data_IF_971466922064
#
_entry.id   IF_971466922064
#
_cell.length_a   1.000
_cell.length_b   1.000
_cell.length_c   1.000
_cell.angle_alpha   90.00
_cell.angle_beta   90.00
_cell.angle_gamma   90.00
#
_symmetry.space_group_name_H-M   'P 1'
#
loop_
_entity.id
_entity.type
_entity.pdbx_description
1 polymer ?
#
# COMPACT_ATOMS: atom_id res chain seq x y z
N UNK A 1 -9.64 27.67 -15.39
CA UNK A 1 -9.97 26.10 -15.65
C UNK A 1 -9.37 25.18 -14.76
N UNK A 2 -10.08 24.09 -14.38
CA UNK A 2 -9.55 23.20 -13.78
C UNK A 2 -8.74 22.39 -14.41
N UNK A 3 -7.50 21.53 -13.86
CA UNK A 3 -6.91 20.84 -14.45
C UNK A 3 -7.02 19.38 -14.40
N UNK A 4 -7.30 18.26 -15.85
CA UNK A 4 -7.40 17.00 -15.43
C UNK A 4 -6.96 15.67 -15.36
N UNK A 5 -6.89 15.44 -14.27
CA UNK A 5 -5.28 14.34 -13.91
C UNK A 5 -6.65 12.83 -13.88
N UNK A 6 -5.97 12.12 -15.21
CA UNK A 6 -6.39 10.62 -15.53
C UNK A 6 -5.62 9.69 -15.16
N UNK A 7 -6.28 9.32 -14.18
CA UNK A 7 -5.22 8.01 -13.15
C UNK A 7 -5.89 6.49 -13.72
N UNK A 8 -5.65 5.56 -14.27
CA UNK A 8 -5.69 4.64 -15.19
C UNK A 8 -5.01 3.38 -14.31
N UNK A 9 -6.26 2.69 -13.80
CA UNK A 9 -5.73 1.46 -12.68
C UNK A 9 -6.50 0.09 -13.25
N UNK A 10 -6.24 -0.56 -12.24
CA UNK A 10 -6.52 -2.52 -12.89
C UNK A 10 -7.46 -2.75 -11.70
N UNK A 11 -7.58 -1.58 -10.71
CA UNK A 11 -8.34 -1.93 -9.11
C UNK A 11 -9.76 -1.16 -9.83
N UNK A 12 -10.51 -2.08 -9.13
CA UNK A 12 -11.74 -1.38 -8.92
C UNK A 12 -12.38 -0.66 -7.48
N UNK A 13 -13.00 0.43 -8.18
CA UNK A 13 -12.85 1.26 -6.71
C UNK A 13 -13.74 0.86 -5.33
N UNK A 14 -14.27 -0.42 -5.44
CA UNK A 14 -14.54 -0.33 -4.22
C UNK A 14 -13.73 -1.35 -3.44
N UNK A 15 -12.54 -2.01 -3.99
CA UNK A 15 -11.75 -2.61 -3.46
C UNK A 15 -11.55 -2.05 -2.03
N UNK A 16 -10.95 -2.89 -1.14
CA UNK A 16 -10.18 -2.10 0.16
C UNK A 16 -8.60 -2.69 -0.40
N UNK A 17 -7.83 -2.03 -0.80
CA UNK A 17 -6.46 -1.98 -0.70
C UNK A 17 -5.94 -0.49 -0.71
N UNK A 18 -4.50 -0.87 -0.26
CA UNK A 18 -3.87 0.54 -0.38
C UNK A 18 -3.63 1.41 -1.61
N UNK A 19 -3.99 1.01 -2.43
CA UNK A 19 -3.55 2.04 -3.98
C UNK A 19 -5.06 2.81 -4.36
N UNK A 20 -5.85 1.74 -3.99
CA UNK A 20 -7.45 2.37 -3.70
C UNK A 20 -7.20 3.30 -2.81
N UNK A 21 -7.19 3.22 -1.84
CA UNK A 21 -6.79 4.75 -0.20
C UNK A 21 -6.15 4.95 -1.14
N UNK A 22 -4.68 4.99 -1.26
CA UNK A 22 -4.37 6.03 -2.05
C UNK A 22 -5.11 7.41 -2.40
N UNK A 23 -5.45 6.94 -3.80
CA UNK A 23 -6.34 8.03 -4.79
C UNK A 23 -7.08 8.19 -3.96
N UNK A 24 -7.81 7.39 -3.14
CA UNK A 24 -9.30 8.55 -2.60
C UNK A 24 -8.80 9.34 -1.95
N UNK A 25 -7.62 9.39 -0.62
CA UNK A 25 -6.95 11.01 -0.41
C UNK A 25 -6.54 11.85 -1.26
N UNK A 26 -5.61 11.08 -2.33
CA UNK A 26 -5.28 12.59 -3.19
C UNK A 26 -6.47 13.11 -3.92
N UNK A 27 -7.32 12.66 -4.06
CA UNK A 27 -8.92 12.98 -4.57
C UNK A 27 -9.19 14.42 -4.24
N UNK A 28 -9.37 13.76 -2.63
CA UNK A 28 -9.53 14.94 -2.08
C UNK A 28 -8.77 16.13 -1.79
N UNK A 29 -7.72 15.87 -1.51
CA UNK A 29 -5.98 17.37 -1.87
C UNK A 29 -6.44 17.66 -2.74
N UNK A 30 -6.21 17.38 -4.05
CA UNK A 30 -6.55 17.58 -5.88
C UNK A 30 -7.15 18.47 -5.88
N UNK A 31 -8.54 18.01 -5.46
CA UNK A 31 -9.77 19.25 -5.67
C UNK A 31 -9.77 20.08 -4.99
N UNK A 32 -8.91 20.63 -4.18
CA UNK A 32 -8.57 21.75 -2.87
C UNK A 32 -7.22 22.51 -3.91
N UNK A 33 -6.38 21.89 -4.54
CA UNK A 33 -5.44 22.43 -5.43
C UNK A 33 -5.94 22.73 -6.89
N UNK A 34 -7.29 22.62 -7.18
CA UNK A 34 -8.14 23.16 -8.33
C UNK A 34 -8.22 22.01 -9.69
N UNK A 35 -7.06 20.75 -9.35
CA UNK A 35 -7.57 19.58 -10.10
C UNK A 35 -8.81 18.74 -10.21
N UNK A 36 -9.20 18.11 -11.06
CA UNK A 36 -10.21 17.07 -11.53
C UNK A 36 -9.52 15.73 -11.31
N UNK A 37 -9.56 14.58 -10.46
CA UNK A 37 -9.32 13.18 -10.77
C UNK A 37 -10.19 12.48 -11.66
N UNK A 38 -10.08 11.76 -12.49
CA UNK A 38 -10.98 10.80 -13.29
C UNK A 38 -10.16 9.98 -13.58
N UNK A 39 -10.99 8.65 -13.39
CA UNK A 39 -10.75 7.09 -13.42
C UNK A 39 -10.86 6.31 -14.44
N UNK A 40 -10.24 5.82 -15.12
CA UNK A 40 -10.21 4.45 -16.13
C UNK A 40 -9.87 3.06 -15.33
N UNK A 41 -10.80 2.02 -15.37
CA UNK A 41 -10.58 1.27 -14.08
C UNK A 41 -11.54 -0.63 -14.43
N UNK A 42 -11.28 -1.45 -14.62
CA UNK A 42 -11.56 -2.95 -14.87
C UNK A 42 -13.35 -2.86 -14.29
N UNK A 43 -14.37 -1.97 -14.01
CA UNK A 43 -15.52 -2.11 -14.33
C UNK A 43 -15.74 -1.32 -15.43
N UNK A 44 -15.46 -0.95 -16.23
CA UNK A 44 -15.56 -0.36 -17.60
C UNK A 44 -15.74 -0.60 -18.46
N UNK A 45 -15.41 -2.27 -18.47
CA UNK A 45 -14.83 -2.81 -19.76
C UNK A 45 -15.43 -4.23 -19.47
N UNK A 46 -16.08 -5.07 -20.28
CA UNK A 46 -16.09 -6.50 -20.42
C UNK A 46 -14.85 -7.26 -19.70
N UNK A 47 -15.31 -7.97 -18.77
CA UNK A 47 -13.64 -8.73 -17.92
C UNK A 47 -14.32 -9.60 -17.42
N UNK A 48 -13.59 -11.16 -16.30
CA UNK A 48 -13.59 -11.97 -15.58
C UNK A 48 -13.37 -11.63 -14.11
N UNK A 49 -13.15 -12.45 -13.75
CA UNK A 49 -12.92 -12.40 -12.15
C UNK A 49 -11.48 -13.31 -11.95
N UNK A 50 -10.69 -12.64 -11.32
CA UNK A 50 -9.12 -13.41 -11.65
C UNK A 50 -9.25 -14.66 -11.04
N UNK A 51 -8.92 -15.52 -11.62
CA UNK A 51 -8.54 -17.00 -10.55
C UNK A 51 -7.95 -16.97 -9.59
N UNK A 52 -8.33 -17.14 -8.21
CA UNK A 52 -7.84 -17.05 -7.03
C UNK A 52 -8.07 -15.97 -6.04
N UNK A 53 -8.67 -15.24 -6.80
CA UNK A 53 -8.68 -13.88 -6.39
C UNK A 53 -9.95 -13.18 -7.01
N UNK A 54 -10.66 -13.62 -6.77
CA UNK A 54 -12.23 -12.99 -7.49
C UNK A 54 -12.69 -11.72 -7.28
N UNK A 55 -12.04 -11.00 -6.15
CA UNK A 55 -11.96 -9.39 -5.94
C UNK A 55 -11.14 -8.28 -6.75
N UNK A 56 -10.71 -9.63 -7.72
CA UNK A 56 -9.63 -8.51 -8.89
C UNK A 56 -10.31 -9.28 -10.28
N UNK A 57 -10.24 -7.97 -11.16
CA UNK A 57 -11.11 -8.23 -12.49
C UNK A 57 -10.07 -7.83 -13.45
N UNK A 58 -10.06 -8.62 -14.15
CA UNK A 58 -9.39 -9.29 -15.58
C UNK A 58 -9.99 -8.46 -16.69
N UNK A 59 -10.00 -7.60 -17.12
CA UNK A 59 -10.53 -6.72 -18.41
C UNK A 59 -10.21 -6.94 -19.56
N UNK A 60 -10.76 -6.92 -20.80
CA UNK A 60 -10.55 -6.29 -21.89
C UNK A 60 -10.87 -5.14 -22.18
N UNK A 61 -9.91 -4.37 -22.09
CA UNK A 61 -10.31 -2.64 -22.20
C UNK A 61 -10.42 -2.14 -23.70
N UNK A 62 -11.43 -3.20 -24.50
CA UNK A 62 -11.83 -2.46 -25.71
C UNK A 62 -12.42 -0.98 -25.92
N UNK A 63 -11.67 -0.13 -26.75
CA UNK A 63 -12.78 1.18 -26.55
C UNK A 63 -11.51 2.14 -25.40
N UNK A 64 -10.41 1.81 -25.06
CA UNK A 64 -9.70 2.68 -23.91
C UNK A 64 -9.57 3.63 -24.42
N UNK A 65 -8.92 3.64 -25.92
CA UNK A 65 -8.35 4.66 -26.52
C UNK A 65 -9.32 5.99 -26.93
N UNK A 66 -10.58 5.32 -27.50
CA UNK A 66 -12.00 6.66 -27.20
C UNK A 66 -11.95 7.36 -25.96
N UNK A 67 -11.98 6.74 -24.71
CA UNK A 67 -12.07 7.28 -23.46
C UNK A 67 -11.61 8.07 -23.15
N UNK A 68 -9.73 7.90 -22.97
CA UNK A 68 -8.86 8.46 -22.87
C UNK A 68 -8.81 9.93 -23.78
N UNK A 69 -8.80 9.47 -25.22
CA UNK A 69 -9.49 11.33 -25.86
C UNK A 69 -10.94 11.96 -25.75
N UNK A 70 -11.79 11.30 -25.51
CA UNK A 70 -12.77 11.88 -25.04
C UNK A 70 -12.83 12.86 -23.71
N UNK A 71 -11.97 12.45 -22.54
CA UNK A 71 -11.40 12.96 -21.23
C UNK A 71 -10.49 13.86 -21.41
N UNK A 72 -9.92 14.45 -22.84
CA UNK A 72 -8.66 15.01 -22.99
C UNK A 72 -7.52 15.25 -21.50
N UNK A 73 -7.05 14.29 -20.91
CA UNK A 73 -6.40 14.97 -19.68
C UNK A 73 -5.49 15.82 -19.74
N UNK A 74 -5.11 16.36 -18.93
CA UNK A 74 -4.12 17.22 -19.11
C UNK A 74 -2.92 16.56 -18.54
N UNK A 75 -3.08 15.64 -17.37
CA UNK A 75 -2.22 14.91 -16.96
C UNK A 75 -2.62 13.34 -16.95
N UNK A 76 -2.08 12.03 -17.21
CA UNK A 76 -1.77 11.04 -17.60
C UNK A 76 -0.96 10.04 -16.35
N UNK A 77 -1.58 9.38 -15.69
CA UNK A 77 -0.71 8.48 -14.51
C UNK A 77 -1.55 7.02 -14.61
N UNK A 78 -0.32 6.15 -15.13
CA UNK A 78 -0.85 4.45 -15.07
C UNK A 78 -0.87 4.06 -14.05
N UNK A 79 -1.22 3.51 -12.84
CA UNK A 79 -1.26 2.99 -11.40
C UNK A 79 -1.24 1.47 -11.19
N UNK A 80 -1.18 0.99 -12.46
CA UNK A 80 -0.77 -0.09 -12.25
C UNK A 80 -0.46 -1.03 -13.73
N UNK A 81 0.17 -2.28 -13.58
CA UNK A 81 0.85 -2.78 -14.65
C UNK A 81 -0.12 -4.14 -15.21
N UNK A 82 -1.38 -4.21 -14.87
CA UNK A 82 -2.26 -5.08 -15.36
C UNK A 82 -3.02 -4.86 -16.93
N UNK A 83 -3.53 -5.17 -17.46
CA UNK A 83 -4.31 -5.11 -18.45
C UNK A 83 -4.88 -3.74 -18.90
N UNK A 84 -5.79 -2.92 -17.97
CA UNK A 84 -5.99 -1.63 -17.94
C UNK A 84 -4.92 -0.82 -18.53
N UNK A 85 -3.83 -0.99 -17.51
CA UNK A 85 -2.78 -0.25 -17.41
C UNK A 85 -1.54 -0.36 -18.94
N UNK A 86 -1.83 -1.95 -19.17
CA UNK A 86 -1.01 -1.78 -20.44
C UNK A 86 -1.41 -1.70 -22.02
N UNK A 87 -2.83 -1.29 -21.98
CA UNK A 87 -3.32 -1.00 -23.17
C UNK A 87 -3.24 0.71 -23.08
N UNK A 88 -3.65 1.13 -21.94
CA UNK A 88 -3.36 2.98 -21.71
C UNK A 88 -1.98 2.89 -21.82
N UNK A 89 -0.78 2.18 -21.69
CA UNK A 89 0.25 2.49 -21.98
C UNK A 89 0.67 2.45 -23.42
N UNK A 90 0.62 1.03 -23.88
CA UNK A 90 0.53 1.27 -25.37
C UNK A 90 0.21 2.26 -26.33
N UNK A 91 -0.96 2.93 -25.63
CA UNK A 91 -1.95 3.84 -26.58
C UNK A 91 -1.08 5.44 -26.38
N UNK A 92 -0.21 5.80 -25.25
CA UNK A 92 0.29 6.91 -25.09
C UNK A 92 1.20 6.64 -25.93
N UNK A 93 2.43 5.60 -26.26
CA UNK A 93 3.29 5.66 -26.60
C UNK A 93 3.20 5.76 -28.28
N UNK A 94 2.05 4.59 -28.85
CA UNK A 94 2.01 5.02 -29.90
C UNK A 94 1.31 6.20 -30.89
N UNK A 95 0.60 7.43 -29.58
CA UNK A 95 0.50 8.33 -30.03
C UNK A 95 1.67 9.14 -29.51
N UNK A 96 2.79 8.85 -28.96
CA UNK A 96 3.91 10.36 -28.43
C UNK A 96 3.35 10.69 -27.16
N UNK A 97 2.10 10.40 -26.40
CA UNK A 97 1.65 10.95 -25.21
C UNK A 97 2.62 10.75 -23.92
N UNK A 98 3.19 12.03 -23.26
CA UNK A 98 3.46 11.59 -22.24
C UNK A 98 2.76 11.23 -20.91
N UNK A 99 3.14 10.46 -19.97
CA UNK A 99 2.84 9.45 -18.89
C UNK A 99 3.44 9.27 -17.66
N UNK A 100 3.01 9.11 -17.07
CA UNK A 100 4.01 8.90 -15.23
C UNK A 100 2.99 7.19 -15.27
N UNK A 101 3.82 6.41 -14.32
CA UNK A 101 3.34 5.10 -13.80
C UNK A 101 3.69 5.30 -12.28
N UNK A 102 3.21 4.23 -11.80
CA UNK A 102 3.57 4.01 -10.28
C UNK A 102 4.22 2.31 -9.95
N UNK A 103 4.88 2.01 -9.31
CA UNK A 103 5.03 0.59 -8.63
C UNK A 103 4.41 0.45 -6.83
N UNK A 104 3.38 -0.07 -7.11
CA UNK A 104 2.92 -0.26 -5.69
C UNK A 104 3.38 -1.75 -4.80
N UNK A 105 3.39 -2.44 -5.60
CA UNK A 105 3.16 -3.72 -5.42
C UNK A 105 4.54 -4.81 -5.85
N UNK A 106 4.86 -5.65 -4.93
CA UNK A 106 5.79 -6.57 -5.54
C UNK A 106 5.50 -8.01 -6.20
N UNK A 107 4.99 -7.49 -7.56
CA UNK A 107 4.35 -8.02 -8.53
C UNK A 107 5.11 -9.58 -9.12
N UNK A 108 6.56 -9.28 -8.83
CA UNK A 108 7.41 -10.22 -9.38
C UNK A 108 7.63 -11.30 -8.53
N UNK A 109 7.15 -11.08 -6.87
CA UNK A 109 6.93 -12.01 -6.05
C UNK A 109 5.25 -12.38 -5.94
N UNK A 110 4.74 -11.66 -6.24
CA UNK A 110 3.52 -12.41 -6.48
C UNK A 110 3.01 -12.59 -7.86
N UNK A 111 3.41 -13.23 -8.65
CA UNK A 111 2.83 -13.77 -10.15
C UNK A 111 4.16 -14.97 -9.53
N UNK A 112 5.26 -15.08 -8.98
CA UNK A 112 6.24 -15.99 -8.58
C UNK A 112 4.92 -17.34 -7.54
N UNK A 113 4.50 -16.74 -6.45
CA UNK A 113 3.75 -17.28 -5.58
C UNK A 113 2.49 -18.19 -5.75
N UNK A 114 1.57 -17.47 -6.73
CA UNK A 114 0.25 -17.67 -6.90
C UNK A 114 0.30 -18.40 -8.52
N UNK A 115 1.13 -18.23 -9.02
CA UNK A 115 1.18 -18.40 -10.41
C UNK A 115 2.62 -19.27 -10.76
N UNK A 116 3.33 -19.50 -10.30
CA UNK A 116 4.36 -20.03 -10.55
C UNK A 116 5.41 -19.30 -11.95
N UNK A 117 4.95 -17.85 -11.99
CA UNK A 117 5.51 -17.38 -13.50
C UNK A 117 7.40 -17.10 -12.63
N UNK A 118 8.61 -17.25 -13.77
CA UNK A 118 9.76 -16.39 -13.03
C UNK A 118 9.79 -15.74 -12.71
N UNK A 119 10.44 -14.94 -12.19
CA UNK A 119 10.79 -13.77 -11.79
C UNK A 119 11.35 -13.23 -12.59
N UNK A 120 12.46 -14.01 -13.05
CA UNK A 120 13.16 -12.90 -14.92
C UNK A 120 12.21 -12.58 -15.46
N UNK A 121 11.34 -13.27 -15.58
CA UNK A 121 10.13 -12.52 -16.83
C UNK A 121 9.28 -11.51 -16.24
N UNK A 122 8.50 -11.61 -15.01
CA UNK A 122 8.01 -10.52 -14.73
C UNK A 122 8.86 -9.05 -14.34
N UNK A 123 9.94 -9.27 -14.13
CA UNK A 123 11.03 -8.30 -13.81
C UNK A 123 11.50 -7.75 -15.44
N UNK A 124 11.14 -8.19 -16.52
CA UNK A 124 11.60 -8.59 -18.07
C UNK A 124 10.41 -7.38 -18.19
N UNK A 125 9.30 -7.94 -18.08
CA UNK A 125 7.82 -7.05 -18.31
C UNK A 125 7.83 -5.83 -17.22
N UNK A 126 7.77 -5.88 -16.16
CA UNK A 126 7.95 -4.54 -15.07
C UNK A 126 9.10 -3.68 -16.25
N UNK A 127 9.95 -4.16 -16.66
CA UNK A 127 11.14 -2.80 -17.07
C UNK A 127 10.97 -2.53 -18.20
N UNK A 128 10.01 -3.36 -19.09
CA UNK A 128 9.56 -3.11 -20.85
C UNK A 128 8.51 -2.02 -20.27
N UNK A 129 7.58 -2.20 -19.24
CA UNK A 129 6.38 -1.32 -19.16
C UNK A 129 6.36 0.06 -18.47
N UNK A 130 7.41 0.18 -17.83
CA UNK A 130 7.96 1.50 -17.22
C UNK A 130 9.18 1.84 -17.84
N UNK A 131 9.70 1.53 -18.72
CA UNK A 131 10.82 1.92 -19.60
C UNK A 131 10.58 3.36 -20.32
N UNK A 132 9.20 4.33 -20.85
CA UNK A 132 9.30 4.94 -21.32
C UNK A 132 8.34 5.89 -20.53
N UNK A 133 7.71 5.94 -19.09
CA UNK A 133 7.46 6.86 -18.01
C UNK A 133 8.61 7.96 -17.61
N UNK A 134 7.68 9.30 -17.86
CA UNK A 134 8.39 10.44 -17.59
C UNK A 134 9.23 10.14 -16.40
N UNK A 135 8.16 9.50 -15.49
CA UNK A 135 8.23 9.70 -13.76
C UNK A 135 7.82 7.98 -13.27
N UNK A 136 8.10 7.07 -12.83
CA UNK A 136 8.22 6.14 -11.90
C UNK A 136 8.31 6.50 -10.20
N UNK A 137 6.80 6.68 -10.18
CA UNK A 137 6.70 6.54 -8.71
C UNK A 137 6.90 5.48 -7.55
N UNK A 138 7.59 4.97 -6.94
CA UNK A 138 7.80 4.29 -5.89
C UNK A 138 7.72 4.77 -4.63
N UNK A 139 7.18 3.47 -4.07
CA UNK A 139 6.71 3.78 -2.28
C UNK A 139 8.12 3.85 -1.35
N UNK A 140 8.76 3.68 -1.50
CA UNK A 140 10.15 4.03 -0.37
C UNK A 140 11.28 3.97 -0.92
N UNK A 141 12.39 4.36 -0.14
CA UNK A 141 13.63 4.32 -0.77
C UNK A 141 14.38 3.45 -1.04
N UNK A 142 14.20 2.39 -0.30
CA UNK A 142 14.75 0.86 -0.27
C UNK A 142 14.51 0.06 -1.86
N UNK A 143 12.88 0.68 -1.82
CA UNK A 143 12.18 -0.13 -3.35
C UNK A 143 12.70 0.70 -4.62
N UNK A 144 12.93 2.00 -4.32
CA UNK A 144 13.51 2.90 -5.20
C UNK A 144 15.16 2.22 -5.66
N UNK A 145 15.76 2.05 -4.80
CA UNK A 145 17.77 1.33 -4.35
C UNK A 145 17.40 0.01 -5.10
N UNK A 146 16.55 -0.98 -4.57
CA UNK A 146 15.86 -2.43 -5.35
C UNK A 146 15.66 -2.02 -7.05
N UNK A 147 14.80 -1.18 -7.73
CA UNK A 147 14.54 -1.19 -8.76
C UNK A 147 15.58 -0.42 -10.04
N UNK A 148 16.69 0.70 -9.16
CA UNK A 148 17.34 1.27 -9.49
C UNK A 148 18.51 -0.10 -10.57
N UNK A 149 19.39 -0.73 -8.94
CA UNK A 149 19.92 -1.57 -9.56
C UNK A 149 19.19 -2.80 -10.58
N UNK A 150 17.86 -3.02 -10.65
CA UNK A 150 17.53 -3.96 -11.56
C UNK A 150 16.83 -2.64 -13.04
N UNK A 151 17.63 -1.68 -13.16
CA UNK A 151 18.24 -1.00 -14.52
C UNK A 151 16.47 -0.05 -14.53
N UNK A 152 15.85 -0.02 -13.85
CA UNK A 152 14.85 0.80 -13.74
C UNK A 152 15.02 2.35 -14.21
N UNK A 153 14.31 3.16 -14.37
CA UNK A 153 15.01 4.86 -15.00
C UNK A 153 14.11 5.69 -14.64
N UNK A 154 13.98 6.98 -14.18
CA UNK A 154 13.30 8.18 -13.82
C UNK A 154 12.56 7.64 -12.35
N UNK A 155 13.19 6.88 -11.40
CA UNK A 155 12.42 6.62 -10.01
C UNK A 155 11.94 8.39 -9.85
N UNK A 156 10.86 8.41 -8.86
CA UNK A 156 10.77 9.13 -7.45
C UNK A 156 10.20 8.60 -6.80
N UNK A 157 11.20 8.86 -5.68
CA UNK A 157 10.11 8.21 -3.81
C UNK A 157 8.80 9.07 -3.96
N UNK A 158 7.86 8.27 -3.94
CA UNK A 158 6.18 8.45 -3.19
C UNK A 158 5.42 8.70 -2.14
N UNK A 159 5.72 9.51 -0.93
CA UNK A 159 4.94 8.85 0.43
C UNK A 159 3.35 8.36 0.27
N UNK A 160 3.10 7.83 1.37
CA UNK A 160 2.04 7.73 1.53
C UNK A 160 1.46 8.61 3.13
N UNK A 161 0.24 8.69 2.98
CA UNK A 161 -0.39 9.50 4.45
C UNK A 161 -1.04 8.84 5.29
N UNK A 162 -1.13 9.20 6.55
CA UNK A 162 -2.12 8.63 7.49
C UNK A 162 -3.16 9.46 7.67
N UNK A 163 -4.87 9.16 8.17
CA UNK A 163 -5.32 10.12 8.35
C UNK A 163 -5.58 10.36 9.66
N UNK A 164 -4.93 11.38 10.01
CA UNK A 164 -4.89 11.54 11.90
C UNK A 164 -6.21 12.18 12.63
N UNK A 165 -6.99 12.68 11.56
CA UNK A 165 -8.25 12.75 12.37
C UNK A 165 -9.19 11.53 12.88
N UNK A 166 -8.74 10.31 12.31
CA UNK A 166 -8.82 8.65 12.68
C UNK A 166 -8.05 8.39 14.01
N UNK A 167 -6.90 8.16 12.99
CA UNK A 167 -5.32 7.43 13.60
C UNK A 167 -5.04 8.84 15.01
N UNK A 168 -5.25 8.04 16.07
CA UNK A 168 -4.66 9.02 16.96
C UNK A 168 -4.41 8.58 18.37
N UNK A 169 -3.42 8.81 19.13
CA UNK A 169 -2.89 8.46 20.27
C UNK A 169 -3.79 8.09 21.58
N UNK A 170 -4.28 9.72 20.97
CA UNK A 170 -6.07 9.84 22.30
C UNK A 170 -7.06 9.23 22.35
N UNK A 171 -7.28 7.72 21.59
CA UNK A 171 -8.26 7.41 21.46
C UNK A 171 -7.46 6.32 22.35
N UNK A 172 -6.43 6.25 23.42
CA UNK A 172 -5.93 4.80 23.88
C UNK A 172 -6.87 5.45 25.42
N UNK A 173 -7.54 4.31 25.77
CA UNK A 173 -7.94 4.07 26.93
C UNK A 173 -7.46 3.46 28.16
N UNK A 174 -6.56 3.78 28.95
CA UNK A 174 -5.80 3.39 30.18
C UNK A 174 -4.37 2.28 29.88
N UNK A 175 -4.07 1.49 30.51
CA UNK A 175 -3.04 0.37 30.38
C UNK A 175 -3.70 -0.90 29.75
N UNK A 176 -2.87 -1.37 29.34
CA UNK A 176 -3.32 -3.14 29.19
C UNK A 176 -3.17 -4.01 30.53
N UNK A 177 -3.98 -4.89 31.26
CA UNK A 177 -3.59 -5.60 32.44
C UNK A 177 -2.71 -6.81 31.61
N UNK A 178 -2.67 -7.12 30.67
CA UNK A 178 -1.93 -8.23 29.96
C UNK A 178 -1.60 -7.35 28.17
N UNK A 179 0.00 -7.12 27.76
CA UNK A 179 0.02 -6.60 26.32
C UNK A 179 -0.52 -7.40 25.59
N UNK A 180 -1.09 -6.27 24.65
CA UNK A 180 -2.17 -6.51 23.37
C UNK A 180 -1.24 -6.33 22.07
N UNK A 181 -0.79 -7.47 21.06
CA UNK A 181 0.09 -7.06 20.01
C UNK A 181 -1.34 -7.72 18.79
N UNK A 182 -1.08 -6.53 18.45
CA UNK A 182 -1.89 -6.39 17.02
C UNK A 182 -0.98 -6.64 15.88
N UNK A 183 -2.12 -7.43 14.99
CA UNK A 183 -1.63 -7.46 13.57
C UNK A 183 -2.96 -6.79 12.82
N UNK A 184 -2.85 -6.37 11.45
CA UNK A 184 -3.59 -5.51 10.81
C UNK A 184 -3.58 -5.83 8.82
N UNK A 185 -4.44 -6.36 9.00
CA UNK A 185 -4.19 -6.39 6.91
C UNK A 185 -5.31 -7.15 6.50
N UNK A 186 -5.31 -7.94 5.28
CA UNK A 186 -5.78 -8.87 4.33
C UNK A 186 -5.13 -10.43 5.30
N UNK A 187 -6.13 -11.39 5.57
CA UNK A 187 -5.76 -12.42 6.04
C UNK A 187 -5.49 -13.86 4.72
N UNK A 188 -4.15 -13.28 4.43
CA UNK A 188 -3.85 -14.31 3.60
C UNK A 188 -1.74 -14.62 3.80
N UNK A 189 -1.87 -15.71 2.87
CA UNK A 189 -0.62 -16.60 2.89
C UNK A 189 0.75 -15.32 3.34
N UNK A 190 0.30 -15.02 2.17
CA UNK A 190 1.75 -13.94 2.07
C UNK A 190 2.10 -12.74 2.96
N UNK A 191 0.90 -13.01 3.77
CA UNK A 191 1.18 -11.43 4.96
C UNK A 191 1.78 -12.23 6.18
N UNK A 192 2.22 -13.47 6.30
CA UNK A 192 3.25 -14.13 7.32
C UNK A 192 2.37 -14.22 8.94
N UNK A 193 1.20 -14.35 8.76
CA UNK A 193 0.10 -14.26 10.08
C UNK A 193 0.68 -15.50 10.78
N UNK A 194 1.18 -16.88 9.81
CA UNK A 194 1.79 -17.52 10.72
C UNK A 194 3.08 -17.20 12.25
N UNK A 195 3.84 -16.95 11.47
CA UNK A 195 4.53 -16.05 12.02
C UNK A 195 4.35 -15.13 13.61
N UNK A 196 3.21 -14.37 13.41
CA UNK A 196 2.82 -13.49 14.31
C UNK A 196 2.16 -14.80 15.25
N UNK A 197 1.12 -15.35 14.85
CA UNK A 197 0.50 -16.66 15.77
C UNK A 197 1.19 -17.20 16.55
N UNK A 198 2.37 -17.80 15.54
CA UNK A 198 3.44 -18.36 16.71
C UNK A 198 4.41 -18.13 17.54
N UNK A 199 4.19 -16.64 17.89
CA UNK A 199 5.22 -16.13 18.58
C UNK A 199 4.62 -16.35 20.02
N UNK A 200 5.99 -17.23 20.54
CA UNK A 200 6.09 -17.93 21.98
C UNK A 200 6.47 -16.58 23.47
N UNK A 201 4.51 -15.87 23.31
CA UNK A 201 4.64 -14.81 24.28
C UNK A 201 3.40 -15.06 25.19
N UNK A 202 3.18 -15.99 25.65
CA UNK A 202 1.38 -16.67 26.65
C UNK A 202 1.28 -15.58 27.32
N UNK A 203 1.97 -14.41 28.28
CA UNK A 203 1.63 -13.22 28.89
C UNK A 203 1.37 -12.46 28.13
N UNK A 204 1.18 -12.17 26.70
CA UNK A 204 0.62 -11.80 25.83
C UNK A 204 -0.64 -11.60 24.99
N UNK A 205 -1.56 -11.03 24.85
CA UNK A 205 -2.70 -11.23 24.00
C UNK A 205 -2.97 -10.75 22.59
N UNK A 206 -3.23 -12.03 21.78
CA UNK A 206 -2.87 -11.59 20.59
C UNK A 206 -4.51 -11.24 19.74
N UNK A 207 -4.17 -10.39 18.80
CA UNK A 207 -5.53 -9.62 18.08
C UNK A 207 -4.84 -9.40 16.79
N UNK A 208 -5.72 -10.34 15.85
CA UNK A 208 -5.55 -10.18 14.27
C UNK A 208 -7.17 -9.19 14.06
N UNK A 209 -6.68 -8.04 12.97
CA UNK A 209 -8.22 -7.20 12.38
C UNK A 209 -7.51 -7.33 10.79
N UNK A 210 -8.99 -7.99 10.28
CA UNK A 210 -9.04 -8.03 9.01
C UNK A 210 -9.67 -9.53 8.67
N UNK A 211 -9.91 -9.56 7.56
CA UNK A 211 -10.43 -10.86 6.45
C UNK A 211 -9.64 -11.21 5.87
N UNK A 212 -10.19 -12.76 5.09
CA UNK A 212 -9.38 -13.16 4.11
C UNK A 212 -9.59 -14.66 3.93
N UNK A 213 -9.20 -15.19 2.89
CA UNK A 213 -8.84 -16.77 2.86
C UNK A 213 -8.26 -17.59 3.79
N UNK A 214 -7.50 -16.89 4.17
CA UNK A 214 -6.52 -17.67 4.91
C UNK A 214 -7.28 -17.76 6.49
N UNK A 215 -7.99 -17.17 6.85
CA UNK A 215 -8.38 -16.83 8.18
C UNK A 215 -8.96 -17.94 9.15
N UNK A 216 -9.97 -18.99 8.75
CA UNK A 216 -10.40 -20.29 9.03
C UNK A 216 -9.47 -20.93 9.15
N UNK A 217 -8.25 -21.06 8.40
CA UNK A 217 -7.31 -22.59 9.09
C UNK A 217 -6.36 -21.61 10.13
N UNK A 218 -6.09 -20.31 10.07
CA UNK A 218 -5.81 -19.81 11.23
C UNK A 218 -6.68 -19.78 12.62
N UNK A 219 -7.78 -19.50 12.48
CA UNK A 219 -8.27 -19.73 13.88
C UNK A 219 -8.67 -21.18 14.33
N UNK A 220 -8.66 -22.12 13.02
CA UNK A 220 -8.51 -23.42 13.96
C UNK A 220 -6.96 -24.01 14.75
N UNK A 221 -6.02 -23.69 14.11
CA UNK A 221 -4.39 -23.91 14.16
C UNK A 221 -3.99 -22.86 15.42
N UNK A 222 -4.79 -21.45 15.56
CA UNK A 222 -4.32 -20.87 16.50
C UNK A 222 -5.44 -20.41 17.40
N UNK A 223 -6.11 -21.03 18.41
CA UNK A 223 -7.02 -21.03 19.05
C UNK A 223 -7.03 -19.80 20.19
N UNK A 224 -6.08 -19.67 20.26
CA UNK A 224 -5.63 -18.72 21.84
C UNK A 224 -5.87 -17.05 20.86
N UNK A 225 -5.57 -16.83 19.70
CA UNK A 225 -5.66 -15.39 18.62
C UNK A 225 -7.15 -15.02 18.45
N UNK A 226 -7.00 -13.88 18.45
CA UNK A 226 -8.12 -13.31 18.60
C UNK A 226 -8.55 -12.71 17.15
N UNK A 227 -9.29 -13.26 16.26
CA UNK A 227 -9.62 -13.16 14.76
C UNK A 227 -11.34 -11.94 14.82
N UNK A 228 -10.68 -10.74 14.69
CA UNK A 228 -11.88 -9.92 14.73
C UNK A 228 -12.62 -9.42 13.76
N UNK A 229 -12.13 -9.70 12.56
CA UNK A 229 -12.82 -9.10 11.05
C UNK A 229 -12.49 -7.76 10.88
N UNK A 230 -12.86 -7.94 9.92
CA UNK A 230 -12.53 -6.81 9.20
C UNK A 230 -12.76 -5.70 9.57
N UNK A 231 -12.26 -4.28 10.12
CA UNK A 231 -12.68 -2.95 10.67
C UNK A 231 -12.12 -1.92 9.90
N UNK A 232 -12.96 -0.69 10.03
CA UNK A 232 -12.27 0.70 9.72
C UNK A 232 -13.20 1.70 9.97
N UNK A 233 -12.27 3.10 9.79
CA UNK A 233 -12.37 4.12 10.27
C UNK A 233 -11.87 4.32 11.83
N UNK A 234 -12.53 4.97 12.52
CA UNK A 234 -12.52 4.34 14.27
C UNK A 234 -12.56 3.66 14.81
N UNK A 235 -13.30 2.48 14.68
CA UNK A 235 -13.02 0.93 15.10
C UNK A 235 -11.82 0.44 15.02
N UNK A 236 -10.85 0.58 13.47
CA UNK A 236 -10.01 -0.04 13.73
C UNK A 236 -8.93 0.81 14.42
N UNK A 237 -8.94 2.13 13.96
CA UNK A 237 -8.06 2.75 14.86
C UNK A 237 -7.81 2.86 16.18
N UNK A 238 -9.01 2.60 16.82
CA UNK A 238 -8.99 1.98 18.26
C UNK A 238 -8.47 0.76 18.64
N UNK A 239 -8.58 -0.14 17.71
CA UNK A 239 -7.72 -1.15 17.63
C UNK A 239 -6.43 -1.00 17.82
N UNK A 240 -5.36 -0.13 16.96
CA UNK A 240 -4.49 0.43 16.95
C UNK A 240 -4.13 0.76 18.44
N UNK A 241 -5.00 1.63 18.79
CA UNK A 241 -4.77 2.79 20.00
C UNK A 241 -4.49 2.19 21.55
N UNK A 242 -5.65 0.53 21.28
CA UNK A 242 -5.54 0.26 22.22
C UNK A 242 -4.53 -0.73 22.86
N UNK A 243 -3.79 -1.68 21.40
CA UNK A 243 -2.46 -1.99 21.37
C UNK A 243 -1.32 -1.82 22.10
N UNK A 244 -0.50 -2.60 22.31
CA UNK A 244 0.86 -2.25 23.41
C UNK A 244 2.07 -2.37 22.02
N UNK A 245 1.99 -2.93 20.94
CA UNK A 245 3.04 -3.79 19.74
C UNK A 245 1.86 -4.00 18.32
N UNK A 246 2.39 -2.95 17.62
CA UNK A 246 1.91 -3.91 16.44
C UNK A 246 3.04 -4.35 15.46
N UNK A 247 2.75 -5.69 15.58
CA UNK A 247 3.12 -6.42 14.44
C UNK A 247 3.07 -7.03 13.08
N UNK A 248 4.24 -6.58 12.40
CA UNK A 248 3.82 -6.46 11.14
C UNK A 248 5.13 -7.84 10.52
N UNK A 249 4.25 -8.66 10.54
CA UNK A 249 4.83 -9.94 9.93
C UNK A 249 5.17 -10.51 8.49
N UNK A 250 4.46 -9.57 7.27
CA UNK A 250 4.35 -9.42 6.16
C UNK A 250 6.03 -8.87 5.73
N UNK A 251 6.46 -9.76 4.69
CA UNK A 251 7.99 -10.24 3.94
C UNK A 251 7.88 -9.34 2.72
N UNK A 252 6.24 -9.15 1.80
CA UNK A 252 6.46 -8.80 0.69
C UNK A 252 5.60 -7.69 0.36
N UNK A 253 5.37 -6.64 1.20
CA UNK A 253 4.81 -5.22 1.08
C UNK A 253 5.33 -4.58 0.69
N UNK A 254 5.69 -3.23 -0.31
CA UNK A 254 6.25 -2.49 -0.60
C UNK A 254 6.23 -0.75 -0.07
N UNK A 255 5.20 -1.03 0.88
CA UNK A 255 5.06 -0.05 1.85
C UNK A 255 4.88 -0.54 3.15
N UNK A 256 3.29 -0.74 3.17
CA UNK A 256 2.57 -1.18 4.77
C UNK A 256 1.63 -0.09 5.41
N UNK A 257 0.52 0.82 4.92
CA UNK A 257 -0.21 1.54 5.44
C UNK A 257 -0.32 1.78 6.78
N UNK A 258 -0.76 0.14 6.94
CA UNK A 258 -1.27 -0.27 8.49
C UNK A 258 0.10 0.00 9.31
N UNK A 259 1.21 0.44 9.28
CA UNK A 259 2.59 0.86 9.74
C UNK A 259 2.67 2.03 10.18
N UNK A 260 2.21 3.23 9.31
CA UNK A 260 2.23 4.61 9.65
C UNK A 260 0.47 4.89 10.44
N UNK A 261 -0.28 3.95 10.14
CA UNK A 261 -1.47 3.93 11.15
C UNK A 261 -1.28 3.73 12.52
N UNK A 262 -0.40 2.39 12.44
CA UNK A 262 0.35 2.32 13.95
C UNK A 262 0.84 3.46 14.83
N UNK A 263 1.78 3.93 14.14
CA UNK A 263 2.90 4.95 14.93
C UNK A 263 1.97 5.87 14.84
N UNK A 264 0.66 6.34 14.28
CA UNK A 264 0.07 7.48 14.37
C UNK A 264 -0.84 7.61 15.90
N UNK A 265 -1.23 6.13 16.24
CA UNK A 265 -1.95 6.00 16.73
C UNK A 265 -1.41 5.46 18.55
N UNK A 266 -0.06 6.16 18.01
CA UNK A 266 1.29 5.46 19.23
C UNK A 266 1.94 4.67 19.31
N UNK A 267 1.78 3.38 18.63
CA UNK A 267 1.97 2.19 18.75
C UNK A 267 2.97 1.75 17.94
N UNK A 268 3.78 1.48 18.92
CA UNK A 268 5.27 1.05 17.85
C UNK A 268 5.14 -0.39 17.25
N UNK A 269 5.92 -0.15 16.64
CA UNK A 269 5.45 -1.14 15.80
C UNK A 269 6.94 -2.69 15.13
N UNK A 270 7.21 -3.42 15.79
CA UNK A 270 7.47 -4.52 15.27
C UNK A 270 7.37 -5.48 14.54
N UNK A 271 8.56 -5.51 13.34
CA UNK A 271 8.70 -5.77 11.70
C UNK A 271 10.10 -6.49 11.39
N UNK A 272 9.46 -7.42 10.32
CA UNK A 272 11.17 -7.56 10.04
C UNK A 272 11.85 -6.42 9.11
N UNK A 273 13.49 -6.43 8.82
CA UNK A 273 13.92 -5.87 8.34
C UNK A 273 14.20 -6.10 6.75
N UNK A 274 12.97 -5.64 6.31
CA UNK A 274 12.44 -5.70 4.83
C UNK A 274 12.00 -4.62 4.09
N UNK A 275 11.94 -4.11 2.88
CA UNK A 275 11.57 -3.13 2.16
C UNK A 275 9.96 -2.64 2.78
N UNK A 276 9.45 -1.56 3.27
CA UNK A 276 8.53 -1.04 3.61
C UNK A 276 8.96 -0.71 4.75
N UNK A 277 9.04 -1.17 6.29
CA UNK A 277 9.09 -1.20 7.35
C UNK A 277 11.15 -0.44 7.64
N UNK A 278 12.07 -1.42 6.80
CA UNK A 278 13.10 -0.25 7.04
C UNK A 278 13.07 1.01 6.50
N UNK A 279 12.11 1.67 5.56
CA UNK A 279 11.94 3.25 5.57
C UNK A 279 11.14 3.79 6.63
N UNK A 280 10.28 2.98 6.94
CA UNK A 280 9.09 3.82 7.68
C UNK A 280 9.42 4.25 9.53
N UNK A 281 10.01 2.50 10.01
CA UNK A 281 10.83 2.21 11.75
C UNK A 281 11.51 2.92 12.28
N UNK A 282 11.79 4.16 12.83
CA UNK A 282 12.81 4.14 13.18
C UNK A 282 12.99 3.62 14.48
N UNK A 283 14.55 2.65 14.10
CA UNK A 283 14.83 1.72 15.70
C UNK A 283 15.02 2.27 16.91
N UNK A 284 14.78 2.04 17.59
CA UNK A 284 14.78 2.79 19.13
C UNK A 284 13.70 4.01 19.70
N UNK A 285 13.10 4.65 18.49
CA UNK A 285 11.68 5.27 18.43
C UNK A 285 10.37 5.21 18.23
N UNK A 286 10.32 4.60 17.00
CA UNK A 286 9.14 4.33 16.48
C UNK A 286 8.55 2.69 16.38
N UNK A 287 9.96 1.77 16.89
CA UNK A 287 9.52 0.26 16.36
C UNK A 287 11.19 0.11 16.74
N UNK A 288 11.17 -1.63 16.38
CA UNK A 288 12.14 -2.35 16.47
C UNK A 288 12.16 -2.98 15.06
N UNK A 289 13.14 -3.64 14.23
CA UNK A 289 13.00 -4.94 13.03
C UNK A 289 13.81 -5.77 13.55
N UNK A 290 13.18 -7.14 13.70
CA UNK A 290 14.44 -7.67 13.93
C UNK A 290 13.95 -9.43 12.91
N UNK A 291 14.93 -10.03 12.70
CA UNK A 291 14.55 -11.26 12.04
C UNK A 291 14.02 -12.46 13.06
N UNK A 292 14.25 -11.97 14.44
CA UNK A 292 13.24 -12.46 15.96
C UNK A 292 12.17 -11.72 15.91
N UNK A 293 10.92 -11.74 15.85
CA UNK A 293 9.60 -11.02 15.64
C UNK A 293 9.44 -11.06 17.28
N UNK A 294 9.94 -11.77 17.97
CA UNK A 294 9.74 -11.59 19.53
C UNK A 294 10.40 -11.04 20.07
N UNK A 295 11.73 -10.93 20.08
CA UNK A 295 12.41 -9.74 20.28
C UNK A 295 12.52 -8.40 20.22
N UNK A 296 12.05 -8.55 18.60
CA UNK A 296 11.30 -7.15 18.20
C UNK A 296 10.22 -6.56 19.33
N UNK A 297 9.49 -7.54 19.60
CA UNK A 297 8.40 -7.10 20.24
C UNK A 297 8.41 -6.65 21.74
N UNK A 298 9.45 -7.34 22.06
CA UNK A 298 10.01 -7.05 23.58
C UNK A 298 10.73 -5.76 23.63
N UNK A 299 11.33 -5.20 22.80
CA UNK A 299 12.00 -4.01 22.71
C UNK A 299 10.84 -2.87 22.75
N UNK A 300 9.94 -3.26 21.77
CA UNK A 300 9.29 -2.11 21.22
C UNK A 300 8.15 -2.13 23.05
N UNK A 301 7.72 -2.94 23.31
CA UNK A 301 6.82 -2.73 24.78
C UNK A 301 7.53 -1.56 25.26
N UNK A 302 9.35 -1.38 25.37
CA UNK A 302 9.94 -0.35 26.04
C UNK A 302 9.69 1.43 25.92
N UNK A 303 8.98 1.53 24.28
CA UNK A 303 8.48 2.84 23.74
C UNK A 303 8.19 3.77 24.43
N UNK A 304 8.39 4.75 24.63
CA UNK A 304 7.31 5.63 24.80
C UNK A 304 6.57 5.96 23.67
N UNK A 305 5.26 6.08 23.72
CA UNK A 305 4.23 5.64 22.72
C UNK A 305 3.81 7.33 22.21
N UNK A 306 3.94 8.44 23.54
CA UNK A 306 4.03 9.83 22.96
C UNK A 306 4.89 10.08 21.95
N UNK A 307 6.64 9.71 21.88
CA UNK A 307 7.38 10.21 21.39
C UNK A 307 7.04 9.00 19.88
N UNK A 308 6.65 8.00 19.68
CA UNK A 308 6.10 7.16 18.68
C UNK A 308 5.45 7.89 17.63
N UNK A 309 4.26 8.48 18.44
CA UNK A 309 2.84 9.28 17.51
C UNK A 309 3.35 11.00 17.04
N UNK A 310 4.30 11.41 17.87
CA UNK A 310 5.27 12.33 17.20
C UNK A 310 5.94 12.60 16.54
N UNK A 311 7.01 11.32 15.94
CA UNK A 311 7.51 10.79 15.03
C UNK A 311 7.25 10.23 13.86
N UNK A 312 5.59 10.06 13.81
CA UNK A 312 5.05 9.71 12.76
C UNK A 312 4.50 11.45 12.13
N UNK A 313 4.37 12.05 12.31
CA UNK A 313 3.46 13.53 12.05
C UNK A 313 4.29 13.61 10.51
N UNK A 314 5.40 13.24 10.19
CA UNK A 314 6.10 13.33 8.45
C UNK A 314 4.98 12.66 7.45
N UNK A 315 3.96 11.19 8.22
CA UNK A 315 3.27 10.53 7.31
C UNK A 315 1.81 11.24 7.11
N UNK A 316 1.90 12.73 5.89
CA UNK A 316 0.41 13.09 5.75
C UNK A 316 0.10 12.92 4.02
N UNK A 317 -1.14 12.84 4.03
CA UNK A 317 -1.61 13.10 3.06
C UNK A 317 -0.90 14.49 1.92
N UNK A 318 -1.22 15.23 2.26
CA UNK A 318 -0.67 16.45 2.28
C UNK A 318 0.50 16.38 1.03
N UNK A 319 1.33 15.97 2.24
CA UNK A 319 3.26 15.37 1.77
C UNK A 319 2.90 14.65 0.59
N UNK A 320 2.10 13.31 0.74
CA UNK A 320 1.73 12.54 -0.54
C UNK A 320 1.46 13.35 -2.04
N UNK A 321 0.22 13.74 -1.53
CA UNK A 321 -0.48 14.92 -2.94
C UNK A 321 0.76 16.32 -3.03
N UNK A 322 1.58 16.43 -2.36
CA UNK A 322 2.90 17.56 -2.89
C UNK A 322 3.50 16.66 -3.95
N UNK A 323 4.18 15.59 -3.29
CA UNK A 323 4.87 14.68 -3.83
C UNK A 323 4.36 14.33 -5.20
N UNK A 324 3.19 13.54 -5.28
CA UNK A 324 2.42 13.44 -6.61
C UNK A 324 2.38 14.47 -7.91
N UNK A 325 1.92 15.77 -7.17
CA UNK A 325 1.36 16.52 -7.91
C UNK A 325 2.63 17.23 -8.83
N UNK A 326 3.56 17.69 -8.31
CA UNK A 326 5.03 18.01 -8.26
C UNK A 326 6.10 16.83 -9.37
N UNK A 327 5.12 16.08 -9.25
CA UNK A 327 6.22 14.85 -10.15
C UNK A 327 5.11 14.58 -11.41
N UNK A 328 3.88 15.49 -11.72
CA UNK A 328 2.76 15.17 -13.01
C UNK A 328 3.22 15.92 -14.51
N UNK A 329 3.15 14.91 -15.52
CA UNK A 329 4.07 15.52 -16.76
C UNK A 329 2.88 15.94 -17.00
N UNK A 330 2.75 17.09 -17.80
CA UNK A 330 1.64 17.35 -19.07
C UNK A 330 1.34 16.33 -20.49
N UNK A 331 0.60 15.78 -20.51
CA UNK A 331 0.29 14.84 -21.59
C UNK A 331 0.67 15.50 -22.80
N UNK A 332 -0.24 17.09 -22.96
CA UNK A 332 -0.37 18.08 -24.08
C UNK A 332 1.23 18.41 -24.38
N UNK A 333 2.56 17.90 -25.08
CA UNK A 333 3.68 18.90 -24.79
C UNK A 333 3.23 19.37 -26.24
N UNK A 334 2.79 20.86 -25.82
CA UNK A 334 2.54 22.15 -27.04
C UNK A 334 3.14 21.89 -28.26
N UNK A 335 2.99 21.37 -29.37
CA UNK A 335 3.54 21.36 -30.80
C UNK A 335 4.49 22.65 -30.70
#
# INVERSE_FOLDING_TARGET
MSKTILIITDNVPDQINGVVTTFRNLEDHAGRDGYHVVYVDPSQFPGVACPGYPEVRLSWPHGISKKIKALQPDYIHIATEGPVGFFARWWCERNRIPYNTSYHTDFAKFLKHMYHVPESWTWWYLRWFHKHSERVLVTTASIEQELSTRGFRNLCVWTRGVDRTYFSSSLRSGSNIRPVLLSVGRVSREKGLDDFCELDMPWCEKIVVGDGPYRRELERRYPMVKFVGAKNGLELASYYAQADVFVFSSRADTFGVVNIEALACGTPVAAYPVPGPIDIVESGVTGYLDWNLAHAVERCLTLDRDQVAQASGRWTWAECWRIFRDNLVLANRAQ
#
